data_IF_875552575340
#
_entry.id   IF_875552575340
#
_cell.length_a   1.000
_cell.length_b   1.000
_cell.length_c   1.000
_cell.angle_alpha   90.00
_cell.angle_beta   90.00
_cell.angle_gamma   90.00
#
_symmetry.space_group_name_H-M   'P 1'
#
loop_
_entity.id
_entity.type
_entity.pdbx_description
1 polymer ?
#
# COMPACT_ATOMS: atom_id res chain seq x y z
N UNK A 1 20.98 -18.41 -6.93
CA UNK A 1 20.19 -17.98 -7.75
C UNK A 1 18.89 -18.13 -6.68
N UNK A 2 18.36 -17.15 -6.22
CA UNK A 2 17.14 -17.20 -5.51
C UNK A 2 15.97 -17.67 -6.50
N UNK A 3 15.17 -18.70 -5.36
CA UNK A 3 14.14 -19.86 -6.37
C UNK A 3 13.05 -18.40 -6.01
N UNK A 4 12.81 -18.35 -7.03
CA UNK A 4 11.74 -17.37 -7.48
C UNK A 4 10.00 -17.62 -7.39
N UNK A 5 9.24 -17.61 -6.09
CA UNK A 5 8.21 -17.86 -5.42
C UNK A 5 6.83 -17.06 -6.43
N UNK A 6 5.59 -17.55 -6.24
CA UNK A 6 4.48 -17.27 -7.07
C UNK A 6 4.66 -15.43 -6.43
N UNK A 7 4.11 -14.45 -7.22
CA UNK A 7 3.28 -13.64 -6.82
C UNK A 7 1.87 -13.61 -6.26
N UNK A 8 2.12 -13.17 -4.97
CA UNK A 8 -0.08 -13.04 -4.26
C UNK A 8 0.12 -11.52 -3.70
N UNK A 9 -0.57 -11.08 -4.39
CA UNK A 9 -1.11 -9.49 -4.00
C UNK A 9 -2.42 -9.84 -2.98
N UNK A 10 -2.34 -9.09 -1.99
CA UNK A 10 -3.31 -8.76 -0.59
C UNK A 10 -3.66 -7.47 -0.57
N UNK A 11 -5.14 -7.21 -0.48
CA UNK A 11 -5.58 -5.89 -0.29
C UNK A 11 -5.77 -5.70 0.97
N UNK A 12 -5.12 -4.04 1.69
CA UNK A 12 -5.52 -4.33 3.59
C UNK A 12 -6.51 -4.18 3.74
N UNK A 13 -7.36 -3.17 3.24
CA UNK A 13 -8.61 -2.92 4.44
C UNK A 13 -9.82 -3.72 4.48
N UNK A 14 -10.58 -4.13 4.95
CA UNK A 14 -11.77 -4.96 4.79
C UNK A 14 -11.11 -6.21 4.91
N UNK A 15 -9.71 -6.54 4.16
CA UNK A 15 -9.25 -8.40 3.79
C UNK A 15 -8.67 -8.54 4.76
N UNK A 16 -7.55 -7.43 5.39
CA UNK A 16 -6.61 -8.24 6.22
C UNK A 16 -6.98 -7.08 7.23
N UNK A 17 -7.74 -6.26 7.75
CA UNK A 17 -7.58 -5.06 8.92
C UNK A 17 -9.30 -5.02 8.32
N UNK A 18 -9.91 -5.02 9.75
CA UNK A 18 -11.54 -4.21 10.46
C UNK A 18 -11.34 -2.71 10.10
N UNK A 19 -11.65 -1.81 8.77
CA UNK A 19 -11.46 -0.48 8.58
C UNK A 19 -12.58 0.05 9.12
N UNK A 20 -13.90 -0.18 8.28
CA UNK A 20 -15.09 0.24 8.60
C UNK A 20 -15.77 0.25 10.54
N UNK A 21 -15.33 -0.75 10.87
CA UNK A 21 -15.48 -0.55 12.69
C UNK A 21 -14.71 0.90 13.29
N UNK A 22 -13.49 0.46 13.06
CA UNK A 22 -12.82 1.71 13.59
C UNK A 22 -13.20 2.76 12.74
N UNK A 23 -13.70 2.98 11.59
CA UNK A 23 -13.78 4.60 11.05
C UNK A 23 -15.59 4.51 11.67
N UNK A 24 -16.48 3.65 12.00
CA UNK A 24 -17.76 4.17 12.50
C UNK A 24 -18.08 4.68 13.90
N UNK A 25 -16.67 4.05 15.30
CA UNK A 25 -16.17 4.24 16.26
C UNK A 25 -15.77 5.35 16.47
N UNK A 26 -15.09 5.98 15.22
CA UNK A 26 -14.28 7.46 15.47
C UNK A 26 -15.46 8.50 15.07
N UNK A 27 -16.16 8.06 14.53
CA UNK A 27 -17.08 9.07 13.97
C UNK A 27 -18.13 8.84 15.28
N UNK A 28 -19.00 7.92 15.49
CA UNK A 28 -19.58 8.07 16.65
C UNK A 28 -19.28 8.52 17.70
N UNK A 29 -18.26 8.68 18.01
CA UNK A 29 -17.27 9.15 18.95
C UNK A 29 -17.01 10.92 18.89
N UNK A 30 -16.77 11.19 17.62
CA UNK A 30 -16.58 12.67 17.61
C UNK A 30 -18.00 13.57 17.29
N UNK A 31 -18.59 12.57 16.23
CA UNK A 31 -19.64 13.49 16.31
C UNK A 31 -21.06 13.04 17.40
N UNK A 32 -20.84 12.66 18.06
CA UNK A 32 -21.92 11.75 18.78
C UNK A 32 -23.27 11.19 17.87
N UNK A 33 -22.92 10.63 16.74
CA UNK A 33 -23.76 10.01 16.27
C UNK A 33 -23.72 8.20 17.00
N UNK A 34 -24.94 7.48 15.92
CA UNK A 34 -24.88 6.30 16.14
C UNK A 34 -24.93 5.36 14.75
N UNK A 35 -24.31 6.17 13.87
CA UNK A 35 -23.80 5.27 12.45
C UNK A 35 -23.53 3.74 12.78
N UNK A 36 -24.02 2.84 11.80
CA UNK A 36 -23.92 1.69 11.78
C UNK A 36 -23.36 1.32 10.03
N UNK A 37 -22.25 0.56 10.42
CA UNK A 37 -21.13 -0.14 9.08
C UNK A 37 -22.32 -0.50 8.05
N UNK A 38 -23.77 -0.92 8.16
CA UNK A 38 -24.49 -1.45 7.42
C UNK A 38 -25.21 0.35 6.25
N UNK A 39 -24.85 0.96 7.12
CA UNK A 39 -25.09 2.18 6.75
C UNK A 39 -24.31 2.76 5.45
N UNK A 40 -23.10 2.17 5.29
CA UNK A 40 -22.12 2.66 4.31
C UNK A 40 -21.58 2.23 3.21
N UNK A 41 -22.75 2.75 2.55
CA UNK A 41 -23.00 2.02 0.98
C UNK A 41 -22.35 2.14 0.09
N UNK A 42 -21.12 2.87 0.07
CA UNK A 42 -20.22 3.41 -1.04
C UNK A 42 -18.94 2.58 0.03
N UNK A 43 -17.70 2.63 -1.33
CA UNK A 43 -16.30 2.64 -0.90
C UNK A 43 -16.01 4.09 -0.33
N UNK A 44 -16.28 5.37 -0.73
CA UNK A 44 -16.45 6.51 -0.27
C UNK A 44 -17.07 6.96 1.08
N UNK A 45 -17.14 6.09 1.81
CA UNK A 45 -17.52 5.79 3.31
C UNK A 45 -17.86 7.24 3.94
N UNK A 46 -16.77 7.65 3.85
CA UNK A 46 -16.78 9.66 4.60
C UNK A 46 -18.10 10.32 3.80
N UNK A 47 -18.11 9.67 2.83
CA UNK A 47 -19.50 11.33 2.56
C UNK A 47 -20.95 10.52 2.75
N UNK A 48 -21.00 9.29 3.36
CA UNK A 48 -21.92 8.83 3.90
C UNK A 48 -22.21 9.62 5.59
N UNK A 49 -21.50 9.62 6.03
CA UNK A 49 -21.64 10.05 7.31
C UNK A 49 -21.71 11.15 7.71
N UNK A 50 -22.41 11.99 6.61
CA UNK A 50 -23.00 13.85 6.35
C UNK A 50 -22.23 14.76 6.78
N UNK A 51 -20.56 14.27 6.01
CA UNK A 51 -19.51 15.36 6.38
C UNK A 51 -20.04 15.79 5.14
N UNK A 52 -19.52 17.46 5.14
CA UNK A 52 -19.51 18.07 4.03
C UNK A 52 -18.49 18.07 3.24
N UNK A 53 -18.36 18.38 1.66
CA UNK A 53 -17.22 17.73 0.67
C UNK A 53 -16.38 19.15 0.83
N UNK A 54 -16.42 20.24 1.58
CA UNK A 54 -15.43 20.64 1.78
C UNK A 54 -14.18 20.66 2.77
N UNK A 55 -15.12 19.55 3.98
CA UNK A 55 -14.05 19.15 5.14
C UNK A 55 -13.63 17.65 5.60
N UNK A 56 -13.90 16.99 4.08
CA UNK A 56 -13.44 15.15 3.65
C UNK A 56 -12.13 15.38 4.01
N UNK A 57 -11.43 16.34 3.61
CA UNK A 57 -10.03 15.76 3.45
C UNK A 57 -9.63 16.17 4.98
N UNK A 58 -10.30 16.79 5.60
CA UNK A 58 -9.98 17.31 7.22
C UNK A 58 -10.12 16.15 7.83
N UNK A 59 -11.37 16.00 7.60
CA UNK A 59 -12.11 14.39 8.38
C UNK A 59 -11.66 13.54 8.14
N UNK A 60 -11.18 13.29 7.50
CA UNK A 60 -10.08 12.09 6.67
C UNK A 60 -8.84 11.57 7.40
N UNK A 61 -8.39 13.78 7.51
CA UNK A 61 -7.00 13.31 8.51
C UNK A 61 -6.95 13.13 9.79
N UNK A 62 -8.03 13.92 10.05
CA UNK A 62 -8.17 13.59 11.87
C UNK A 62 -8.78 12.03 12.02
N UNK A 63 -9.03 11.23 11.43
CA UNK A 63 -9.80 9.98 11.15
C UNK A 63 -8.46 8.77 11.54
N UNK A 64 -7.25 9.47 10.58
CA UNK A 64 -6.00 8.82 10.52
C UNK A 64 -4.89 8.90 11.50
N UNK A 65 -5.57 10.20 12.07
CA UNK A 65 -4.59 10.82 13.24
C UNK A 65 -5.53 10.06 14.80
N UNK A 66 -6.64 9.47 14.43
CA UNK A 66 -7.18 9.15 16.22
C UNK A 66 -6.85 7.83 16.06
N UNK A 67 -7.23 7.75 17.78
CA UNK A 67 -6.57 6.35 18.39
C UNK A 67 -7.85 5.34 17.53
N UNK A 68 -8.37 5.36 17.11
CA UNK A 68 -9.51 4.49 16.84
C UNK A 68 -8.98 3.75 14.86
N UNK A 69 -7.95 4.41 14.77
CA UNK A 69 -7.14 3.85 13.59
C UNK A 69 -5.53 3.64 13.86
N UNK A 70 -5.16 4.45 14.91
CA UNK A 70 -4.09 3.87 15.72
C UNK A 70 -3.84 2.55 16.09
N UNK A 71 -4.78 2.32 17.03
CA UNK A 71 -4.81 1.36 17.58
C UNK A 71 -5.89 0.36 17.59
N UNK A 72 -6.69 1.08 16.87
CA UNK A 72 -8.18 -0.30 17.53
C UNK A 72 -8.44 -0.94 16.25
N UNK A 73 -8.04 -0.35 14.66
CA UNK A 73 -8.13 -0.94 13.63
C UNK A 73 -8.04 -3.05 14.04
N UNK A 74 -9.20 -3.89 14.22
CA UNK A 74 -8.93 -4.79 14.29
C UNK A 74 -8.74 -5.74 13.30
N UNK A 75 -7.77 -6.96 13.27
CA UNK A 75 -7.45 -8.18 11.77
C UNK A 75 -9.09 -8.66 12.02
N UNK A 76 -8.92 -8.96 10.22
CA UNK A 76 -9.56 -10.22 10.16
C UNK A 76 -9.25 -11.45 10.37
N UNK A 77 -10.55 -11.89 10.94
CA UNK A 77 -10.01 -13.53 11.27
C UNK A 77 -9.65 -14.39 10.48
N UNK A 78 -8.77 -15.14 11.29
CA UNK A 78 -7.72 -16.52 10.33
C UNK A 78 -6.98 -15.88 9.29
N UNK A 79 -6.87 -14.83 9.11
CA UNK A 79 -5.65 -14.22 7.70
C UNK A 79 -4.56 -14.70 8.36
N UNK A 80 -3.94 -14.55 8.77
CA UNK A 80 -2.43 -15.01 9.27
C UNK A 80 -2.36 -16.21 9.38
N UNK A 81 -3.36 -16.98 10.19
CA UNK A 81 -2.90 -18.91 10.12
C UNK A 81 -2.74 -19.21 8.73
N UNK A 82 -3.69 -18.72 7.58
CA UNK A 82 -3.89 -19.04 6.09
C UNK A 82 -2.90 -18.40 5.73
N UNK A 83 -2.14 -17.24 5.82
CA UNK A 83 -1.43 -16.65 5.17
C UNK A 83 0.04 -17.12 5.32
N UNK A 84 0.45 -17.40 6.74
CA UNK A 84 2.02 -17.76 7.08
C UNK A 84 2.59 -18.78 6.96
N UNK A 85 1.84 -20.36 6.24
CA UNK A 85 2.36 -21.57 6.34
C UNK A 85 2.27 -21.50 4.44
N UNK A 86 1.94 -20.19 4.07
CA UNK A 86 2.06 -19.94 2.34
C UNK A 86 2.96 -19.49 1.76
N UNK A 87 3.50 -18.89 2.82
CA UNK A 87 4.70 -18.07 2.38
C UNK A 87 5.72 -19.36 1.71
N UNK A 88 5.86 -20.51 1.82
CA UNK A 88 6.87 -21.32 1.51
C UNK A 88 6.25 -21.53 -0.31
N UNK A 89 4.99 -21.33 -0.44
CA UNK A 89 4.62 -20.86 -2.14
C UNK A 89 4.92 -19.55 -3.07
N UNK A 90 4.52 -19.01 -2.18
CA UNK A 90 4.41 -17.41 -2.75
C UNK A 90 5.40 -16.45 -2.00
N UNK A 91 5.39 -15.28 -2.69
CA UNK A 91 5.68 -13.84 -2.07
C UNK A 91 4.06 -13.03 -1.90
N UNK A 92 4.62 -13.16 -0.77
CA UNK A 92 3.19 -12.14 -0.13
C UNK A 92 3.74 -10.94 -0.26
N UNK A 93 2.52 -10.41 -1.10
CA UNK A 93 2.71 -8.38 -1.13
C UNK A 93 1.07 -8.00 -0.60
N UNK A 94 1.71 -6.87 0.55
CA UNK A 94 -0.21 -5.99 0.69
C UNK A 94 0.25 -5.14 -0.21
N UNK A 95 -1.36 -5.09 -0.71
CA UNK A 95 -1.56 -3.68 -1.49
C UNK A 95 -2.38 -2.71 -0.66
N UNK A 96 -2.07 -1.39 -0.74
CA UNK A 96 -3.12 -0.16 -0.21
C UNK A 96 -3.05 0.85 -0.69
N UNK A 97 -4.38 1.79 -0.69
CA UNK A 97 -4.42 2.52 -1.24
C UNK A 97 -4.64 3.95 -0.07
N UNK A 98 -4.22 3.74 1.44
CA UNK A 98 -3.87 4.35 2.18
C UNK A 98 -3.00 5.31 2.08
N UNK A 99 -3.51 6.42 2.62
CA UNK A 99 -2.33 7.76 2.26
C UNK A 99 -1.34 7.48 2.71
N UNK A 100 0.31 8.44 2.33
CA UNK A 100 1.42 7.86 2.64
C UNK A 100 1.17 8.63 4.15
N UNK A 101 0.61 9.82 4.49
CA UNK A 101 0.59 10.07 6.24
C UNK A 101 0.74 9.21 6.71
N UNK A 102 0.12 8.12 6.95
CA UNK A 102 -0.61 6.55 7.61
C UNK A 102 0.67 5.85 7.47
N UNK A 103 1.77 5.69 6.34
CA UNK A 103 2.77 4.63 6.08
C UNK A 103 2.84 4.00 7.18
N UNK A 104 3.52 5.12 8.26
CA UNK A 104 4.39 4.31 9.65
C UNK A 104 3.22 3.31 10.46
N UNK A 105 2.27 3.84 10.63
CA UNK A 105 1.43 2.91 11.12
C UNK A 105 0.54 1.70 11.26
N UNK A 106 0.63 1.96 9.32
CA UNK A 106 -0.19 0.91 8.79
C UNK A 106 1.28 -0.46 8.94
N UNK A 107 2.45 0.15 8.76
CA UNK A 107 4.02 -0.70 9.01
C UNK A 107 4.26 -1.43 10.65
N UNK A 108 3.70 -0.73 11.28
CA UNK A 108 3.64 -0.90 12.50
C UNK A 108 2.40 -1.98 12.80
N UNK A 109 1.50 -1.70 12.18
CA UNK A 109 0.08 -2.21 12.99
C UNK A 109 0.05 -3.62 11.84
N UNK A 110 0.80 -3.60 10.88
CA UNK A 110 1.37 -5.15 9.80
C UNK A 110 2.03 -5.90 10.61
N UNK A 111 3.03 -5.07 11.14
CA UNK A 111 4.49 -6.18 11.98
C UNK A 111 3.70 -6.31 13.03
N UNK A 112 3.34 -5.50 14.10
CA UNK A 112 2.16 -6.50 15.00
C UNK A 112 1.34 -7.82 14.60
N UNK A 113 0.39 -7.60 13.69
CA UNK A 113 -0.31 -8.61 13.30
C UNK A 113 -0.23 -9.81 12.84
N UNK A 114 0.44 -9.45 11.65
CA UNK A 114 1.25 -10.27 10.82
C UNK A 114 2.72 -10.75 10.60
N UNK A 115 3.26 -10.84 11.66
CA UNK A 115 4.62 -10.71 12.16
C UNK A 115 5.06 -12.04 10.73
N UNK A 116 5.99 -11.10 10.78
CA UNK A 116 6.54 -12.34 9.33
C UNK A 116 6.02 -12.84 8.33
N UNK A 117 4.69 -12.49 7.92
CA UNK A 117 3.98 -12.98 7.14
C UNK A 117 4.48 -12.23 5.47
N UNK A 118 4.56 -11.01 5.63
CA UNK A 118 4.41 -10.43 4.07
C UNK A 118 6.39 -9.96 3.62
N UNK A 119 6.48 -10.23 2.41
CA UNK A 119 7.44 -9.83 1.60
C UNK A 119 7.80 -7.92 1.49
N UNK A 120 6.51 -7.70 1.07
CA UNK A 120 6.33 -5.98 1.12
C UNK A 120 4.71 -5.40 0.97
N UNK A 121 5.46 -4.05 1.13
CA UNK A 121 4.00 -3.33 1.35
C UNK A 121 3.99 -2.15 0.02
N UNK A 122 3.01 -2.31 -0.43
CA UNK A 122 3.13 -1.11 -1.80
C UNK A 122 1.61 -0.61 -1.47
N UNK A 123 2.18 0.95 -1.35
CA UNK A 123 0.73 1.96 -1.82
C UNK A 123 0.79 1.87 -3.19
N UNK A 124 -0.63 2.53 -3.37
CA UNK A 124 -1.13 2.77 -4.71
C UNK A 124 -0.16 4.63 -5.22
N UNK A 125 -0.41 5.78 -4.34
CA UNK A 125 -0.08 7.03 -4.51
C UNK A 125 -0.86 7.47 -5.08
N UNK A 126 -2.28 7.25 -4.80
CA UNK A 126 -3.39 8.02 -6.05
C UNK A 126 -4.41 8.40 -5.45
N UNK A 127 -5.62 9.39 -5.69
CA UNK A 127 -6.40 9.75 -5.02
C UNK A 127 -7.83 9.23 -5.41
N UNK A 128 -7.76 8.98 -7.05
CA UNK A 128 -9.11 8.73 -7.59
C UNK A 128 -9.44 7.04 -8.04
N UNK A 129 -10.91 6.42 -8.22
CA UNK A 129 -11.04 5.53 -8.26
C UNK A 129 -10.27 4.82 -9.52
N UNK A 130 -10.41 5.06 -10.86
CA UNK A 130 -9.96 4.97 -12.21
C UNK A 130 -8.50 5.24 -11.93
N UNK A 131 -7.81 5.91 -10.89
CA UNK A 131 -6.39 5.99 -10.78
C UNK A 131 -5.85 4.72 -10.11
N UNK A 132 -6.58 4.37 -9.13
CA UNK A 132 -6.83 3.09 -8.12
C UNK A 132 -6.60 1.76 -8.75
N UNK A 133 -7.54 2.21 -10.11
CA UNK A 133 -7.71 0.68 -10.32
C UNK A 133 -6.52 0.19 -11.41
N UNK A 134 -5.97 1.35 -12.35
CA UNK A 134 -4.93 1.46 -13.18
C UNK A 134 -3.59 1.04 -12.65
N UNK A 135 -3.33 1.86 -11.16
CA UNK A 135 -2.16 1.46 -10.35
C UNK A 135 -1.67 0.43 -9.74
N UNK A 136 -3.13 -0.58 -9.53
CA UNK A 136 -3.05 -1.78 -8.99
C UNK A 136 -2.70 -2.69 -10.03
N UNK A 137 -3.36 -2.48 -11.34
CA UNK A 137 -2.64 -3.10 -12.73
C UNK A 137 -1.35 -3.10 -12.48
N UNK A 138 -0.42 -1.54 -12.31
CA UNK A 138 0.67 -1.23 -13.16
C UNK A 138 1.71 -2.31 -11.76
N UNK A 139 0.92 -1.92 -10.79
CA UNK A 139 1.81 -2.82 -9.70
C UNK A 139 2.24 -4.83 -9.78
N UNK A 140 0.50 -4.58 -10.56
CA UNK A 140 0.75 -6.52 -10.73
C UNK A 140 1.57 -6.72 -11.74
N UNK A 141 1.40 -5.83 -12.78
CA UNK A 141 2.42 -6.03 -13.71
C UNK A 141 3.83 -6.35 -13.10
N UNK A 142 4.49 -5.30 -12.34
CA UNK A 142 5.71 -4.96 -12.14
C UNK A 142 6.27 -5.92 -11.31
N UNK A 143 5.03 -6.20 -10.09
CA UNK A 143 5.59 -7.82 -9.20
C UNK A 143 5.02 -8.69 -9.89
N UNK A 144 4.72 -9.22 -11.24
CA UNK A 144 4.18 -10.11 -11.76
C UNK A 144 3.41 -11.18 -10.71
N UNK A 145 2.20 -10.65 -10.21
CA UNK A 145 1.63 -10.87 -9.68
C UNK A 145 0.14 -11.69 -10.35
N UNK A 146 0.45 -13.29 -9.80
CA UNK A 146 -0.24 -14.00 -10.20
C UNK A 146 -1.83 -14.13 -9.69
N UNK A 147 -1.58 -13.89 -8.38
CA UNK A 147 -3.22 -14.24 -7.75
C UNK A 147 -3.19 -12.58 -6.69
N UNK A 148 -4.58 -12.25 -7.18
CA UNK A 148 -4.86 -11.04 -6.13
C UNK A 148 -5.66 -11.51 -5.39
N UNK A 149 -6.01 -11.33 -3.98
CA UNK A 149 -7.04 -11.41 -3.06
C UNK A 149 -7.53 -9.80 -2.59
N UNK A 150 -8.93 -10.13 -2.90
CA UNK A 150 -9.34 -8.63 -2.06
C UNK A 150 -10.79 -8.78 -1.37
N UNK A 151 -11.42 -8.07 -1.07
CA UNK A 151 -13.26 -7.95 -0.27
C UNK A 151 -14.10 -7.31 -1.06
N UNK A 152 -13.61 -5.81 -1.75
CA UNK A 152 -14.13 -4.62 -2.80
C UNK A 152 -14.05 -5.35 -4.10
N UNK A 153 -15.80 -6.50 -4.83
CA UNK A 153 -15.73 -6.83 -6.13
C UNK A 153 -15.19 -5.30 -7.13
N UNK A 154 -16.15 -4.37 -6.85
CA UNK A 154 -15.70 -3.45 -7.87
C UNK A 154 -14.69 -2.85 -7.99
N UNK A 155 -13.43 -2.81 -7.65
CA UNK A 155 -12.25 -2.84 -7.49
C UNK A 155 -11.47 -4.03 -8.03
N UNK A 156 -11.97 -5.69 -7.34
CA UNK A 156 -11.13 -6.61 -7.46
C UNK A 156 -11.53 -6.92 -9.21
N UNK A 157 -12.78 -6.88 -9.07
CA UNK A 157 -12.80 -7.85 -10.79
C UNK A 157 -11.94 -6.65 -11.64
N UNK A 158 -12.07 -5.44 -11.62
CA UNK A 158 -11.35 -4.56 -12.60
C UNK A 158 -10.44 -4.85 -12.73
N UNK A 159 -9.42 -4.92 -11.67
CA UNK A 159 -7.89 -4.97 -11.13
C UNK A 159 -7.15 -6.65 -11.48
N UNK A 160 -8.11 -7.70 -11.85
CA UNK A 160 -7.79 -9.11 -11.82
C UNK A 160 -8.48 -9.21 -13.42
N UNK A 161 -8.63 -8.49 -14.37
CA UNK A 161 -9.24 -8.94 -15.52
C UNK A 161 -8.11 -9.77 -16.19
N UNK A 162 -6.51 -9.48 -15.93
CA UNK A 162 -5.76 -10.06 -16.89
C UNK A 162 -5.03 -10.83 -15.45
N UNK A 163 -5.28 -11.26 -14.38
CA UNK A 163 -4.43 -11.66 -13.58
C UNK A 163 -4.99 -13.57 -13.81
N UNK A 164 -4.07 -14.41 -13.58
CA UNK A 164 -4.66 -15.74 -13.51
C UNK A 164 -5.66 -16.23 -12.83
N UNK A 165 -5.25 -15.79 -11.13
CA UNK A 165 -6.33 -16.05 -10.17
C UNK A 165 -7.40 -14.87 -9.65
N UNK A 166 -8.45 -14.76 -8.97
CA UNK A 166 -8.51 -14.04 -8.38
C UNK A 166 -9.64 -14.15 -7.63
N UNK A 167 -9.28 -13.93 -5.69
CA UNK A 167 -10.42 -14.60 -4.59
C UNK A 167 -10.78 -13.05 -3.76
N UNK A 168 -12.43 -13.37 -3.60
CA UNK A 168 -13.05 -12.27 -3.03
C UNK A 168 -13.12 -13.14 -1.60
N UNK A 169 -12.33 -12.47 -0.35
CA UNK A 169 -12.83 -12.82 1.12
C UNK A 169 -13.37 -12.31 1.29
N UNK A 170 -14.55 -12.21 2.45
CA UNK A 170 -15.17 -11.57 2.82
C UNK A 170 -16.48 -10.73 2.16
N UNK A 171 -16.78 -9.87 3.33
CA UNK A 171 -17.43 -8.59 2.41
C UNK A 171 -18.00 -7.51 2.86
N UNK A 172 -17.82 -6.41 1.82
CA UNK A 172 -18.13 -4.97 2.21
C UNK A 172 -19.60 -4.46 2.09
N UNK A 173 -20.24 -3.38 3.28
CA UNK A 173 -21.80 -3.21 2.68
C UNK A 173 -22.14 -2.68 1.27
N UNK A 174 -21.28 -2.64 0.56
CA UNK A 174 -21.59 -2.09 -0.66
C UNK A 174 -21.89 -2.96 -2.17
N UNK A 175 -21.11 -4.24 -1.30
CA UNK A 175 -20.75 -5.25 -2.19
C UNK A 175 -21.98 -6.01 -3.03
N UNK A 176 -23.13 -6.27 -2.43
CA UNK A 176 -24.21 -5.93 -2.87
C UNK A 176 -24.82 -5.71 -4.19
N UNK A 177 -24.20 -4.55 -4.94
CA UNK A 177 -24.59 -3.91 -6.29
C UNK A 177 -23.35 -4.59 -7.26
N UNK A 178 -22.40 -5.38 -7.26
CA UNK A 178 -21.37 -5.55 -8.14
C UNK A 178 -21.10 -7.56 -8.35
N UNK A 179 -20.95 -7.71 -10.00
CA UNK A 179 -20.43 -8.75 -10.39
C UNK A 179 -19.33 -9.08 -9.58
N UNK A 180 -18.82 -10.28 -9.22
CA UNK A 180 -17.27 -10.87 -8.71
C UNK A 180 -17.09 -11.20 -9.75
N UNK A 181 -17.52 -11.58 -11.11
CA UNK A 181 -16.19 -11.42 -12.07
C UNK A 181 -16.09 -13.05 -12.47
N UNK A 182 -14.65 -12.98 -12.70
CA UNK A 182 -14.52 -14.40 -12.61
C UNK A 182 -13.15 -14.96 -11.18
N UNK A 183 -13.81 -13.61 -10.10
CA UNK A 183 -13.31 -14.54 -8.84
C UNK A 183 -14.14 -15.70 -8.19
N UNK A 184 -13.31 -16.43 -7.63
CA UNK A 184 -13.60 -16.86 -6.41
C UNK A 184 -14.00 -16.83 -5.49
N UNK A 185 -15.21 -16.44 -4.85
CA UNK A 185 -15.91 -16.46 -3.83
C UNK A 185 -15.58 -16.95 -2.35
N UNK A 186 -15.29 -16.32 -1.40
CA UNK A 186 -15.46 -17.03 -0.35
C UNK A 186 -15.84 -16.18 0.87
N UNK A 187 -16.52 -16.81 2.04
CA UNK A 187 -16.91 -15.61 3.09
C UNK A 187 -15.76 -15.30 4.08
N UNK A 188 -14.83 -16.25 4.30
CA UNK A 188 -13.86 -16.11 5.25
C UNK A 188 -12.38 -16.40 4.87
N UNK A 189 -11.26 -16.23 5.67
CA UNK A 189 -10.28 -17.21 4.98
C UNK A 189 -10.14 -18.37 5.34
N UNK A 190 -10.72 -18.78 6.28
CA UNK A 190 -11.31 -20.50 6.67
C UNK A 190 -11.71 -21.08 5.06
N UNK A 191 -12.18 -20.36 4.45
CA UNK A 191 -13.38 -20.76 3.45
C UNK A 191 -11.85 -20.71 2.27
N UNK A 192 -11.09 -19.57 2.48
CA UNK A 192 -9.98 -19.02 1.43
C UNK A 192 -9.03 -20.21 1.19
N UNK A 193 -8.77 -20.64 2.24
CA UNK A 193 -7.62 -21.68 2.56
C UNK A 193 -7.78 -23.12 1.44
N UNK A 194 -9.04 -23.69 1.44
CA UNK A 194 -8.99 -24.91 0.48
C UNK A 194 -8.40 -24.32 -1.78
N UNK A 195 -9.30 -23.19 -1.40
CA UNK A 195 -9.15 -22.82 -2.60
C UNK A 195 -8.13 -21.93 -2.60
N UNK A 196 -6.58 -21.67 -2.32
CA UNK A 196 -5.42 -21.64 -2.22
C UNK A 196 -4.48 -23.10 -2.39
N UNK A 197 -4.68 -23.52 -1.55
CA UNK A 197 -4.26 -25.43 -1.53
C UNK A 197 -4.52 -25.65 -3.09
N UNK A 198 -5.86 -25.61 -3.67
CA UNK A 198 -5.77 -26.13 -5.14
C UNK A 198 -5.30 -25.30 -6.40
N UNK A 199 -4.99 -23.84 -5.68
CA UNK A 199 -3.82 -22.61 -6.33
C UNK A 199 -2.69 -23.24 -6.95
N UNK A 200 -2.31 -23.90 -5.92
CA UNK A 200 -0.92 -24.44 -5.24
C UNK A 200 -0.73 -25.54 -5.92
N UNK A 201 -1.99 -26.43 -6.13
CA UNK A 201 -1.54 -27.94 -7.33
C UNK A 201 -1.98 -27.48 -8.39
N UNK A 202 -2.71 -26.68 -9.10
CA UNK A 202 -3.46 -26.34 -10.03
C UNK A 202 -2.08 -25.78 -11.18
N UNK A 203 -1.01 -24.81 -10.20
CA UNK A 203 -0.04 -24.39 -10.49
C UNK A 203 1.26 -25.53 -10.32
N UNK A 204 1.50 -25.97 -9.93
CA UNK A 204 2.24 -27.42 -9.57
C UNK A 204 3.33 -26.88 -8.49
N UNK A 205 3.10 -25.23 -7.59
CA UNK A 205 4.34 -25.39 -6.86
C UNK A 205 4.99 -26.27 -5.61
N UNK A 206 6.04 -26.10 -5.82
CA UNK A 206 6.59 -26.51 -4.79
C UNK A 206 6.70 -25.99 -3.44
N UNK A 207 7.14 -26.16 -2.30
CA UNK A 207 7.68 -25.15 -1.03
C UNK A 207 9.01 -25.24 -1.46
N UNK A 208 9.42 -24.06 -1.05
CA UNK A 208 10.60 -23.55 -1.00
C UNK A 208 11.56 -23.86 0.70
N UNK A 209 12.47 -24.53 0.74
CA UNK A 209 12.74 -24.85 1.77
C UNK A 209 14.17 -23.64 2.19
N UNK A 210 14.14 -22.40 1.70
CA UNK A 210 14.75 -21.24 1.75
C UNK A 210 13.99 -20.22 2.69
N UNK A 211 12.52 -20.26 2.92
CA UNK A 211 11.66 -19.50 3.52
C UNK A 211 11.95 -19.22 4.80
N UNK A 212 12.70 -17.80 4.95
CA UNK A 212 12.82 -17.05 5.99
C UNK A 212 11.45 -16.34 6.31
N UNK A 213 10.65 -15.98 7.67
CA UNK A 213 10.33 -15.22 8.18
C UNK A 213 10.23 -14.51 7.27
N UNK A 214 8.89 -13.27 6.69
CA UNK A 214 8.80 -11.56 6.62
C UNK A 214 9.67 -10.64 7.21
N UNK A 215 10.24 -9.85 6.13
CA UNK A 215 10.65 -8.73 6.58
C UNK A 215 10.21 -8.36 8.18
N UNK A 216 10.57 -7.46 9.10
CA UNK A 216 9.53 -6.43 9.41
C UNK A 216 9.51 -5.35 8.71
N UNK A 217 8.36 -5.22 8.26
CA UNK A 217 8.11 -3.83 7.52
C UNK A 217 7.83 -2.55 7.95
N UNK A 218 8.12 -2.55 9.17
CA UNK A 218 8.29 -1.05 9.93
C UNK A 218 9.78 -0.88 10.22
N UNK A 219 10.62 -1.96 10.11
CA UNK A 219 12.38 -1.32 9.85
C UNK A 219 12.91 -1.48 8.17
N UNK A 220 11.74 -1.39 7.39
CA UNK A 220 11.55 -0.46 5.90
C UNK A 220 11.27 0.79 6.56
N UNK A 221 12.36 1.56 7.28
CA UNK A 221 12.62 2.76 7.93
C UNK A 221 12.34 3.52 6.64
N UNK A 222 10.99 4.14 6.28
CA UNK A 222 10.62 5.26 5.60
C UNK A 222 11.91 5.87 4.83
N UNK A 223 12.61 4.80 3.92
CA UNK A 223 13.23 5.45 3.05
C UNK A 223 12.80 5.90 2.02
N UNK A 224 11.91 6.18 1.72
CA UNK A 224 11.21 7.25 0.39
C UNK A 224 10.87 8.22 1.00
N UNK A 225 11.83 9.58 0.19
CA UNK A 225 11.22 11.08 -0.17
C UNK A 225 10.77 11.08 -0.92
N UNK A 226 9.28 12.08 -1.03
CA UNK A 226 8.89 12.43 -2.25
C UNK A 226 9.04 14.23 -2.30
N UNK A 227 9.36 14.35 -3.59
CA UNK A 227 10.14 16.15 -3.18
C UNK A 227 8.96 16.45 -4.11
N UNK A 228 8.45 17.77 -3.42
CA UNK A 228 7.60 18.50 -4.06
C UNK A 228 8.13 20.05 -4.34
N UNK A 229 7.31 20.79 -5.04
CA UNK A 229 7.78 22.53 -5.77
C UNK A 229 7.84 23.43 -4.53
N UNK A 230 6.78 22.86 -3.38
CA UNK A 230 6.78 23.51 -2.02
C UNK A 230 7.78 24.03 -1.20
N UNK A 231 9.19 23.24 -1.28
CA UNK A 231 10.41 23.25 -0.47
C UNK A 231 11.46 23.32 -0.99
N UNK A 232 12.42 23.94 -0.85
CA UNK A 232 13.56 23.99 -1.79
C UNK A 232 14.35 22.60 -1.17
N UNK A 233 15.44 22.51 -2.34
CA UNK A 233 16.36 21.14 -2.52
C UNK A 233 16.90 21.19 -1.27
N UNK A 234 17.66 22.29 -0.59
CA UNK A 234 18.15 22.02 0.70
C UNK A 234 17.35 21.45 1.42
N UNK A 235 16.01 21.73 1.90
CA UNK A 235 15.14 20.84 3.24
C UNK A 235 14.97 19.52 2.75
N UNK A 236 14.91 19.28 1.97
CA UNK A 236 15.05 17.69 1.49
C UNK A 236 16.45 17.32 1.50
N UNK A 237 17.51 17.27 1.24
CA UNK A 237 19.05 17.49 1.36
C UNK A 237 19.24 17.28 2.98
N UNK A 238 18.48 17.78 3.56
CA UNK A 238 18.79 17.91 5.55
C UNK A 238 17.59 17.08 6.00
N UNK A 239 16.49 16.85 5.77
CA UNK A 239 15.46 15.83 5.70
C UNK A 239 16.02 14.36 5.96
N UNK A 240 16.77 14.32 4.36
CA UNK A 240 17.74 12.98 3.99
C UNK A 240 18.54 12.65 5.08
N UNK A 241 19.64 13.92 4.98
CA UNK A 241 20.88 13.34 6.14
C UNK A 241 19.95 13.39 7.66
N UNK A 242 19.09 13.84 8.19
CA UNK A 242 18.72 13.31 9.14
C UNK A 242 18.35 11.82 8.98
N UNK A 243 17.60 11.33 8.22
CA UNK A 243 17.38 9.45 7.96
C UNK A 243 18.23 9.08 8.10
N UNK A 244 19.45 9.32 7.32
CA UNK A 244 20.92 8.42 7.59
C UNK A 244 21.78 8.66 8.89
N UNK A 245 21.18 9.49 9.61
CA UNK A 245 22.18 9.82 10.81
C UNK A 245 21.34 9.39 12.07
N UNK A 246 20.29 10.05 12.34
CA UNK A 246 19.14 9.82 13.73
C UNK A 246 18.62 8.69 13.38
N UNK A 247 18.15 8.29 11.66
CA UNK A 247 17.30 7.16 11.91
C UNK A 247 18.07 6.18 11.24
N UNK A 248 19.63 6.05 11.58
CA UNK A 248 20.37 5.17 11.10
C UNK A 248 20.39 4.13 9.51
N UNK A 249 19.26 5.05 8.53
CA UNK A 249 19.78 4.56 7.18
C UNK A 249 20.79 4.17 6.59
N UNK A 250 20.46 2.75 5.82
CA UNK A 250 21.61 2.91 5.37
C UNK A 250 21.35 3.50 3.26
N UNK A 251 19.92 3.18 2.93
CA UNK A 251 19.74 3.75 1.68
C UNK A 251 18.12 4.61 2.08
N UNK A 252 18.03 5.41 0.36
CA UNK A 252 17.03 6.21 0.72
C UNK A 252 16.31 6.34 -0.53
N UNK A 253 15.38 6.25 -0.95
CA UNK A 253 14.88 6.48 -2.23
C UNK A 253 14.39 8.27 -2.20
N UNK A 254 14.37 8.61 -3.28
CA UNK A 254 14.27 9.95 -3.70
C UNK A 254 13.18 9.90 -4.38
N UNK A 255 11.84 10.47 -4.66
CA UNK A 255 10.91 10.54 -5.65
C UNK A 255 10.37 11.52 -6.09
N UNK A 256 10.10 12.14 -7.24
CA UNK A 256 9.96 13.39 -7.87
C UNK A 256 9.38 13.17 -9.33
N UNK A 257 7.60 14.11 -9.03
CA UNK A 257 6.60 13.85 -10.01
C UNK A 257 7.79 15.28 -11.07
N UNK A 258 7.03 15.58 -12.43
CA UNK A 258 7.77 16.92 -13.26
C UNK A 258 8.12 17.77 -13.19
N UNK A 259 7.18 18.76 -11.90
CA UNK A 259 7.29 19.90 -11.66
C UNK A 259 8.75 20.29 -10.41
N UNK A 260 8.53 18.68 -9.70
CA UNK A 260 9.93 18.67 -8.79
C UNK A 260 11.33 17.89 -9.15
N UNK A 261 11.24 17.20 -10.48
CA UNK A 261 12.25 16.62 -10.90
C UNK A 261 13.88 17.63 -10.39
N UNK A 262 14.25 18.56 -11.02
CA UNK A 262 14.90 19.85 -10.48
C UNK A 262 15.38 19.82 -9.15
N UNK A 263 14.44 19.75 -8.35
CA UNK A 263 14.50 19.75 -6.81
C UNK A 263 15.21 18.42 -6.94
N UNK A 264 14.69 17.58 -7.07
CA UNK A 264 14.97 16.22 -6.83
C UNK A 264 16.74 15.89 -6.89
N UNK A 265 16.95 16.28 -8.06
CA UNK A 265 18.31 16.18 -8.36
C UNK A 265 19.29 17.25 -7.82
N UNK A 266 18.61 18.66 -7.34
CA UNK A 266 19.60 19.32 -6.54
C UNK A 266 19.60 18.97 -5.36
N UNK A 267 19.03 17.95 -4.85
CA UNK A 267 18.86 17.48 -3.40
C UNK A 267 19.87 16.70 -3.23
N UNK A 268 19.78 15.70 -4.80
CA UNK A 268 20.48 14.62 -4.24
C UNK A 268 22.44 14.70 -4.64
N UNK A 269 22.18 15.68 -5.77
CA UNK A 269 23.47 16.75 -5.27
C UNK A 269 24.33 17.01 -4.39
N UNK A 270 23.77 18.01 -3.66
CA UNK A 270 24.01 18.27 -2.33
C UNK A 270 24.42 17.25 -1.21
N UNK A 271 23.48 16.69 -1.06
CA UNK A 271 24.19 15.15 -0.06
C UNK A 271 25.15 14.83 -0.90
N UNK A 272 25.65 14.37 -1.98
CA UNK A 272 26.55 13.44 -2.63
C UNK A 272 28.04 14.75 -2.60
N UNK A 273 27.82 15.86 -3.04
CA UNK A 273 28.87 16.81 -2.64
C UNK A 273 29.37 17.08 -1.15
N UNK A 274 28.65 16.94 -0.14
CA UNK A 274 28.69 16.69 1.43
C UNK A 274 29.26 15.41 1.71
N UNK A 275 29.46 14.49 0.80
CA UNK A 275 29.64 13.32 1.07
C UNK A 275 28.98 12.72 2.26
N UNK A 276 27.72 12.83 2.44
CA UNK A 276 26.56 12.41 3.16
C UNK A 276 26.14 10.63 2.27
N UNK A 277 25.63 11.08 0.52
CA UNK A 277 25.32 10.00 0.12
C UNK A 277 26.22 9.96 -1.34
N UNK A 278 25.77 8.40 -1.61
CA UNK A 278 26.00 8.88 -3.32
C UNK A 278 24.78 7.88 -4.11
N UNK A 279 24.68 8.52 -5.34
CA UNK A 279 23.58 8.25 -5.97
C UNK A 279 23.79 6.87 -6.82
N UNK A 280 23.22 5.78 -6.36
CA UNK A 280 23.30 4.27 -6.95
C UNK A 280 22.73 4.25 -8.24
N UNK A 281 21.56 4.49 -8.19
CA UNK A 281 20.58 4.25 -9.29
C UNK A 281 19.68 5.35 -9.47
N UNK A 282 19.80 5.89 -10.85
CA UNK A 282 18.10 6.72 -11.48
C UNK A 282 17.23 5.46 -12.25
N UNK A 283 16.12 5.67 -12.02
CA UNK A 283 15.03 5.26 -12.67
C UNK A 283 13.83 6.46 -13.27
N UNK A 284 13.74 6.45 -14.36
CA UNK A 284 12.09 7.22 -14.85
C UNK A 284 11.20 6.32 -15.28
N UNK A 285 10.19 7.17 -14.36
CA UNK A 285 8.31 6.28 -15.38
C UNK A 285 7.88 7.57 -15.71
N UNK A 286 6.80 7.07 -16.37
CA UNK A 286 5.81 8.18 -16.62
C UNK A 286 4.25 7.44 -15.68
N UNK A 287 4.03 8.89 -15.39
CA UNK A 287 2.47 8.51 -14.29
C UNK A 287 1.80 9.58 -15.00
N UNK A 288 0.52 8.78 -15.19
CA UNK A 288 -0.94 9.52 -15.74
C UNK A 288 -1.32 10.89 -14.76
N UNK A 289 -1.18 11.81 -15.31
CA UNK A 289 -1.85 13.34 -14.84
C UNK A 289 -3.49 13.63 -15.26
N UNK A 290 -4.17 13.23 -14.65
CA UNK A 290 -5.45 14.05 -14.95
C UNK A 290 -5.65 15.71 -14.31
N UNK A 291 -6.28 16.30 -15.44
CA UNK A 291 -6.50 17.51 -15.07
C UNK A 291 -7.98 17.73 -15.02
N UNK A 292 -8.82 18.67 -14.18
CA UNK A 292 -10.20 18.61 -14.56
C UNK A 292 -10.40 19.10 -15.58
N UNK A 293 -11.02 18.51 -17.09
CA UNK A 293 -11.75 18.86 -17.77
C UNK A 293 -10.53 19.20 -18.71
N UNK A 294 -9.38 18.60 -18.78
CA UNK A 294 -8.74 18.34 -19.94
C UNK A 294 -8.55 16.62 -20.21
N UNK A 295 -7.95 16.26 -21.17
CA UNK A 295 -7.38 14.77 -21.79
C UNK A 295 -6.20 14.79 -20.90
N UNK A 296 -5.91 13.41 -19.52
CA UNK A 296 -5.26 13.37 -18.91
C UNK A 296 -3.48 12.91 -19.89
N UNK A 297 -2.69 13.29 -19.59
CA UNK A 297 -1.08 13.42 -20.37
C UNK A 297 -0.46 12.45 -19.32
N UNK A 298 0.62 11.84 -19.85
CA UNK A 298 1.69 11.26 -19.07
C UNK A 298 2.90 12.24 -18.57
N UNK A 299 2.84 12.07 -17.47
CA UNK A 299 3.97 12.98 -16.61
C UNK A 299 4.97 12.97 -16.37
N UNK A 300 6.53 12.83 -16.32
CA UNK A 300 7.71 11.76 -16.21
C UNK A 300 7.77 12.23 -14.66
N UNK A 301 8.00 11.43 -13.76
CA UNK A 301 8.83 10.56 -12.70
C UNK A 301 9.85 10.02 -12.53
N UNK A 302 10.78 10.65 -11.98
CA UNK A 302 11.83 9.95 -11.88
C UNK A 302 12.30 9.57 -10.12
N UNK A 303 12.71 8.50 -10.10
CA UNK A 303 13.38 8.04 -8.56
C UNK A 303 14.70 7.64 -8.84
N UNK A 304 15.33 8.44 -7.42
CA UNK A 304 17.21 8.21 -7.22
C UNK A 304 17.40 7.26 -5.88
N UNK A 305 17.96 6.46 -6.21
CA UNK A 305 18.43 5.58 -4.68
C UNK A 305 19.64 6.39 -4.13
N UNK A 306 19.89 6.57 -3.05
CA UNK A 306 20.38 7.53 -2.78
C UNK A 306 21.42 6.19 -1.51
N UNK A 307 22.41 6.00 -1.43
CA UNK A 307 23.49 4.82 -0.41
C UNK A 307 24.22 5.96 0.18
N UNK A 308 23.83 5.55 2.07
CA UNK A 308 24.74 6.59 2.99
C UNK A 308 26.06 6.24 2.76
N UNK A 309 26.96 7.54 2.53
CA UNK A 309 28.16 7.12 2.08
C UNK A 309 29.32 7.23 3.98
N UNK A 310 29.92 6.27 3.65
CA UNK A 310 30.58 5.71 4.92
C UNK A 310 31.56 7.20 5.80
N UNK A 311 31.26 7.71 6.32
CA UNK A 311 31.81 9.30 7.00
C UNK A 311 33.59 8.69 6.65
N UNK A 312 34.07 9.59 6.04
CA UNK A 312 35.59 9.56 5.87
C UNK A 312 35.89 10.42 7.45
N UNK A 313 36.41 9.23 8.13
CA UNK A 313 37.35 9.42 9.31
C UNK A 313 38.06 11.31 8.68
#
# INVERSE_FOLDING_TARGET
MTEHRVALAIDLDHTLGQLLPAVVDWHNASAKTAVKEEQLKTADWIKHLGIADADVEEKLLEFYHSEQFTSNVATVDGAKDVLKPLRKYFSLFVVTDRPRVVEKATREWLDTNFSGVFDKLLFLDEDSKDDIVSRKKEIYDEFKVKIAIGSDPAILVKTTEDIDHSIKVGTVPWAAKEGTGKAVVVSDWAAAKPVLEKIIQDLGLKPSDKVSNGPKLSRYTDDLVTVSTKKPASFYASMINSKFVVQKQEVIRLQAAEGAITTAVQAAEMLKLQKHAAVTKISTRYVFKKMRGEPGHRVPKIEIILHKTAATA
#
